data_IF_325467305391
#
_entry.id   IF_325467305391
#
_cell.length_a   1.000
_cell.length_b   1.000
_cell.length_c   1.000
_cell.angle_alpha   90.00
_cell.angle_beta   90.00
_cell.angle_gamma   90.00
#
_symmetry.space_group_name_H-M   'P 1'
#
loop_
_entity.id
_entity.type
_entity.pdbx_description
1 polymer ?
#
# COMPACT_ATOMS: atom_id res chain seq x y z
N UNK A 1 -0.62 8.05 -18.30
CA UNK A 1 -1.89 7.40 -17.73
C UNK A 1 -1.25 6.19 -17.18
N UNK A 2 -1.67 5.98 -15.99
CA UNK A 2 -1.71 4.87 -15.03
C UNK A 2 -1.98 3.66 -15.27
N UNK A 3 -1.65 2.56 -15.07
CA UNK A 3 -2.47 0.86 -14.94
C UNK A 3 -2.97 0.71 -14.32
N UNK A 4 -4.11 1.32 -13.88
CA UNK A 4 -5.19 1.21 -12.96
C UNK A 4 -5.71 0.01 -12.74
N UNK A 5 -5.72 -1.31 -14.18
CA UNK A 5 -6.17 -2.68 -14.20
C UNK A 5 -5.44 -3.49 -12.96
N UNK A 6 -4.11 -3.24 -13.34
CA UNK A 6 -2.91 -3.50 -12.80
C UNK A 6 -2.77 -3.31 -11.31
N UNK A 7 -2.81 -2.14 -10.64
CA UNK A 7 -3.02 -1.37 -9.72
C UNK A 7 -3.79 -2.48 -8.58
N UNK A 8 -5.80 -2.51 -9.53
CA UNK A 8 -6.22 -2.83 -8.68
C UNK A 8 -6.07 -4.99 -8.18
N UNK A 9 -5.63 -5.28 -9.94
CA UNK A 9 -4.78 -6.67 -9.65
C UNK A 9 -4.06 -7.27 -8.07
N UNK A 10 -2.77 -6.00 -7.96
CA UNK A 10 -2.42 -6.10 -6.98
C UNK A 10 -2.22 -5.37 -5.54
N UNK A 11 -3.82 -4.70 -5.37
CA UNK A 11 -4.36 -4.85 -4.71
C UNK A 11 -5.52 -6.10 -4.02
N UNK A 12 -5.78 -6.62 -4.53
CA UNK A 12 -6.46 -8.14 -4.41
C UNK A 12 -5.21 -9.61 -4.27
N UNK A 13 -4.35 -8.68 -4.61
CA UNK A 13 -3.10 -9.86 -3.82
C UNK A 13 -2.86 -9.73 -2.42
N UNK A 14 -2.35 -8.17 -2.18
CA UNK A 14 -2.34 -7.72 -0.63
C UNK A 14 -3.80 -8.26 0.37
N UNK A 15 -4.81 -8.01 -0.12
CA UNK A 15 -6.21 -8.33 0.46
C UNK A 15 -6.44 -10.17 0.49
N UNK A 16 -6.11 -10.80 -0.63
CA UNK A 16 -5.67 -12.39 -0.70
C UNK A 16 -4.76 -12.75 0.58
N UNK A 17 -3.95 -12.28 0.42
CA UNK A 17 -2.80 -12.55 1.30
C UNK A 17 -3.09 -12.49 2.80
N UNK A 18 -3.53 -11.02 3.17
CA UNK A 18 -4.12 -10.55 4.57
C UNK A 18 -5.42 -11.35 5.03
N UNK A 19 -6.45 -11.75 3.64
CA UNK A 19 -7.41 -13.46 4.32
C UNK A 19 -7.16 -14.63 4.38
N UNK A 20 -5.82 -14.96 4.00
CA UNK A 20 -5.15 -16.02 4.32
C UNK A 20 -4.31 -15.98 5.38
N UNK A 21 -4.44 -15.33 6.27
CA UNK A 21 -3.57 -15.05 7.62
C UNK A 21 -1.86 -14.94 7.60
N UNK A 22 -1.54 -14.67 6.19
CA UNK A 22 -0.32 -13.96 6.00
C UNK A 22 0.46 -13.59 7.00
N UNK A 23 -0.64 -12.38 6.83
CA UNK A 23 0.24 -10.94 7.45
C UNK A 23 0.67 -10.56 8.71
N UNK A 24 -0.09 -11.66 9.51
CA UNK A 24 -0.56 -12.34 11.03
C UNK A 24 0.50 -13.14 11.27
N UNK A 25 0.94 -14.23 10.08
CA UNK A 25 1.95 -15.04 10.52
C UNK A 25 3.38 -14.75 10.18
N UNK A 26 3.56 -13.58 9.00
CA UNK A 26 4.93 -13.29 9.09
C UNK A 26 5.20 -11.73 9.68
N UNK A 27 4.10 -11.36 10.20
CA UNK A 27 4.44 -10.45 11.36
C UNK A 27 4.29 -8.66 10.51
N UNK A 28 4.08 -7.49 11.02
CA UNK A 28 3.80 -6.26 10.59
C UNK A 28 5.31 -5.64 9.74
N UNK A 29 5.97 -5.85 10.14
CA UNK A 29 7.17 -5.54 9.59
C UNK A 29 7.75 -6.04 8.04
N UNK A 30 7.53 -7.58 8.05
CA UNK A 30 7.58 -8.40 7.24
C UNK A 30 6.19 -7.83 6.16
N UNK A 31 4.88 -7.91 6.52
CA UNK A 31 4.07 -7.68 5.47
C UNK A 31 4.48 -5.89 4.85
N UNK A 32 4.55 -5.26 5.82
CA UNK A 32 4.81 -3.72 5.43
C UNK A 32 5.76 -4.08 3.88
N UNK A 33 6.83 -4.96 4.40
CA UNK A 33 8.01 -5.01 3.35
C UNK A 33 7.60 -5.63 1.86
N UNK A 34 6.47 -6.84 2.04
CA UNK A 34 5.94 -7.75 1.07
C UNK A 34 5.37 -6.36 0.28
N UNK A 35 4.05 -5.76 0.94
CA UNK A 35 3.75 -4.93 0.15
C UNK A 35 4.62 -3.73 -0.80
N UNK A 36 5.66 -3.11 -0.06
CA UNK A 36 6.67 -2.24 -1.00
C UNK A 36 7.64 -2.83 -1.61
N UNK A 37 7.87 -4.01 -1.60
CA UNK A 37 8.27 -4.80 -2.63
C UNK A 37 7.76 -5.08 -4.10
N UNK A 38 6.06 -5.58 -3.49
CA UNK A 38 5.07 -5.95 -4.47
C UNK A 38 4.41 -4.21 -5.54
N UNK A 39 4.98 -3.65 -4.82
CA UNK A 39 4.72 -1.88 -5.57
C UNK A 39 6.08 -1.77 -6.48
N UNK A 40 7.34 -1.97 -5.43
CA UNK A 40 8.93 -1.61 -6.31
C UNK A 40 9.35 -2.57 -7.81
N UNK A 41 8.78 -3.65 -7.29
CA UNK A 41 9.13 -4.51 -8.27
C UNK A 41 7.89 -4.95 -9.52
N UNK A 42 6.45 -4.53 -8.98
CA UNK A 42 5.69 -5.07 -10.21
C UNK A 42 5.09 -3.73 -10.36
N UNK A 43 4.61 -2.68 -9.51
CA UNK A 43 3.59 -1.65 -9.53
C UNK A 43 4.73 -0.76 -10.73
N UNK A 44 5.51 -0.44 -10.59
CA UNK A 44 6.53 0.83 -10.66
C UNK A 44 6.76 0.25 -12.07
N UNK A 45 7.02 -0.86 -12.49
CA UNK A 45 7.77 -2.02 -14.01
C UNK A 45 6.21 -1.78 -15.02
N UNK A 46 5.31 -1.66 -14.59
CA UNK A 46 3.84 -1.55 -14.91
C UNK A 46 3.35 -0.48 -14.96
N UNK A 47 3.92 0.64 -14.64
CA UNK A 47 3.23 1.72 -14.10
C UNK A 47 2.12 2.27 -13.74
N UNK A 48 1.84 1.46 -12.53
CA UNK A 48 1.12 0.91 -11.66
C UNK A 48 0.62 1.93 -10.45
N UNK A 49 -0.90 2.82 -10.01
CA UNK A 49 -0.77 3.87 -9.18
C UNK A 49 -0.79 3.23 -7.58
N UNK A 50 -0.10 3.77 -6.66
CA UNK A 50 0.20 3.14 -5.56
C UNK A 50 -0.46 3.09 -4.86
N UNK A 51 -0.89 4.35 -4.84
CA UNK A 51 -2.64 4.64 -4.19
C UNK A 51 -3.68 3.73 -4.31
N UNK A 52 -3.87 2.97 -5.30
CA UNK A 52 -4.68 1.92 -5.91
C UNK A 52 -4.14 1.08 -5.43
N UNK A 53 -3.03 0.53 -5.48
CA UNK A 53 -2.30 -0.82 -4.99
C UNK A 53 -2.52 -0.70 -3.41
N UNK A 54 -2.26 0.17 -2.40
CA UNK A 54 -2.24 0.17 -1.53
C UNK A 54 -4.02 0.65 -0.41
N UNK A 55 -4.91 0.85 -1.43
CA UNK A 55 -6.31 1.48 -1.04
C UNK A 55 -6.98 0.17 0.05
N UNK A 56 -7.21 0.72 0.84
CA UNK A 56 -7.53 0.24 2.62
C UNK A 56 -6.57 -0.62 2.83
N UNK A 57 -6.29 -1.49 2.63
CA UNK A 57 -4.99 -2.17 3.32
C UNK A 57 -3.63 -1.13 3.46
N UNK A 58 -3.42 0.09 2.89
CA UNK A 58 -1.71 0.45 3.28
C UNK A 58 -1.99 1.63 4.72
N UNK A 59 -3.48 1.55 4.87
CA UNK A 59 -3.43 2.13 5.98
C UNK A 59 -2.88 1.40 7.28
N UNK A 60 -3.77 -0.37 7.26
CA UNK A 60 -3.35 -1.23 8.50
C UNK A 60 -1.87 -1.18 8.36
N UNK A 61 -0.92 -1.68 7.19
CA UNK A 61 0.47 -1.53 7.13
C UNK A 61 1.25 -0.83 7.77
N UNK A 62 0.64 0.55 7.94
CA UNK A 62 1.07 2.04 8.01
C UNK A 62 2.18 2.32 7.18
N UNK A 63 1.59 3.06 5.87
CA UNK A 63 2.15 3.43 4.50
C UNK A 63 1.13 3.77 4.08
N UNK A 64 2.56 5.54 3.66
CA UNK A 64 1.78 6.67 2.99
C UNK A 64 1.44 5.78 1.79
N UNK A 65 0.51 6.41 1.03
CA UNK A 65 0.13 5.97 -0.38
C UNK A 65 1.44 6.76 -1.49
N UNK A 66 1.86 7.76 -1.17
CA UNK A 66 2.57 8.45 -1.58
C UNK A 66 4.11 8.74 -1.57
N UNK A 67 4.13 8.80 -0.77
CA UNK A 67 5.79 8.45 -0.33
C UNK A 67 5.86 7.59 -0.19
N UNK A 68 5.34 6.43 0.17
CA UNK A 68 5.94 4.94 0.33
C UNK A 68 6.73 4.61 1.72
N UNK A 69 6.11 5.86 2.68
CA UNK A 69 7.17 5.70 3.90
C UNK A 69 6.42 5.13 4.68
N UNK A 70 7.10 4.45 5.96
CA UNK A 70 6.32 3.94 7.23
C UNK A 70 5.92 5.18 7.95
N UNK A 71 4.16 5.56 8.19
CA UNK A 71 4.00 6.18 8.62
C UNK A 71 2.57 5.61 9.52
N UNK A 72 1.92 5.34 10.59
CA UNK A 72 0.57 5.38 10.95
C UNK A 72 -0.15 6.59 10.95
N UNK A 73 0.53 8.23 10.93
CA UNK A 73 -0.34 9.03 10.61
C UNK A 73 -0.79 9.38 9.22
N UNK A 74 -1.88 8.86 9.18
CA UNK A 74 -2.23 9.21 7.31
C UNK A 74 -3.66 9.45 7.77
N UNK A 75 -3.90 10.44 6.63
CA UNK A 75 -5.53 11.44 6.69
C UNK A 75 -6.49 9.93 5.77
N UNK A 76 -7.54 10.49 5.97
CA UNK A 76 -8.56 9.56 4.98
C UNK A 76 -8.30 9.10 3.44
N UNK A 77 -7.34 10.31 2.77
CA UNK A 77 -6.84 9.61 1.75
C UNK A 77 -5.87 9.06 1.46
N UNK A 78 -5.35 8.00 2.74
CA UNK A 78 -4.17 7.22 2.68
C UNK A 78 -2.61 8.40 2.80
N UNK A 79 -2.50 9.75 3.12
CA UNK A 79 -1.20 10.59 2.21
C UNK A 79 -0.98 10.91 4.08
N UNK A 80 0.15 11.01 4.10
CA UNK A 80 0.86 11.41 5.57
C UNK A 80 1.09 13.07 5.00
N UNK A 81 1.61 13.50 6.78
CA UNK A 81 1.24 15.06 6.66
C UNK A 81 2.59 15.28 5.63
N UNK A 82 3.74 15.06 5.35
CA UNK A 82 4.55 15.67 3.99
C UNK A 82 4.28 15.21 2.96
N UNK A 83 3.29 14.69 2.43
CA UNK A 83 2.49 14.38 1.05
C UNK A 83 1.44 15.19 1.04
N UNK A 84 0.76 15.93 2.26
CA UNK A 84 0.07 16.94 2.12
C UNK A 84 -1.30 16.51 2.34
N UNK A 85 -1.22 15.59 3.52
CA UNK A 85 -2.35 14.84 3.88
C UNK A 85 -3.34 15.97 5.26
N UNK A 86 -4.69 15.59 4.68
CA UNK A 86 -5.52 16.59 5.43
C UNK A 86 -5.68 16.20 7.26
N UNK A 87 -5.38 16.22 7.98
CA UNK A 87 -5.60 16.03 9.23
C UNK A 87 -6.40 17.10 10.41
N UNK A 88 -7.54 16.92 10.93
CA UNK A 88 -8.21 17.65 11.39
C UNK A 88 -7.45 18.02 13.23
#
# INVERSE_FOLDING_TARGET
>A
MSNHSGSYMLNDVLYIAKEMGIFEAIGEEKSRKFALELINKIGREYDCNDGEILESIGNELGICYCCLEETYELDYSGLCKNCGGEFE
#
